data_IF_461054536250
#
_entry.id   IF_461054536250
#
_cell.length_a   1.000
_cell.length_b   1.000
_cell.length_c   1.000
_cell.angle_alpha   90.00
_cell.angle_beta   90.00
_cell.angle_gamma   90.00
#
_symmetry.space_group_name_H-M   'P 1'
#
loop_
_entity.id
_entity.type
_entity.pdbx_description
1 polymer ?
#
# COMPACT_ATOMS: atom_id res chain seq x y z
N UNK A 1 -14.07 3.03 26.23
CA UNK A 1 -14.61 3.31 24.56
C UNK A 1 -13.90 2.28 23.35
N UNK A 2 -14.86 1.73 22.73
CA UNK A 2 -14.55 0.58 21.98
C UNK A 2 -14.09 1.56 20.55
N UNK A 3 -12.51 1.94 19.94
CA UNK A 3 -11.72 2.61 19.02
C UNK A 3 -12.16 1.16 18.10
N UNK A 4 -13.59 0.78 17.43
CA UNK A 4 -13.91 0.25 16.46
C UNK A 4 -13.54 0.81 14.93
N UNK A 5 -12.48 0.78 14.54
CA UNK A 5 -12.30 1.72 12.79
C UNK A 5 -13.04 0.64 12.02
N UNK A 6 -14.23 1.66 11.50
CA UNK A 6 -14.83 0.85 10.66
C UNK A 6 -14.56 0.58 8.75
N UNK A 7 -14.85 -0.50 8.88
CA UNK A 7 -13.99 -1.34 7.56
C UNK A 7 -14.78 -0.67 6.70
N UNK A 8 -14.24 -0.36 5.57
CA UNK A 8 -14.24 0.66 3.91
C UNK A 8 -14.28 -0.91 2.97
N UNK A 9 -15.52 -0.85 2.75
CA UNK A 9 -15.46 -2.25 1.60
C UNK A 9 -15.61 -2.35 0.59
N UNK A 10 -15.19 -0.99 -0.32
CA UNK A 10 -15.05 -0.66 -1.44
C UNK A 10 -14.37 0.37 -1.80
N UNK A 11 -14.10 0.90 -2.78
CA UNK A 11 -13.66 2.15 -2.68
C UNK A 11 -14.26 3.23 -3.00
N UNK A 12 -15.37 3.56 -3.66
CA UNK A 12 -15.92 4.64 -3.24
C UNK A 12 -16.11 4.77 -1.40
N UNK A 13 -16.69 3.90 -0.57
CA UNK A 13 -16.43 4.06 0.82
C UNK A 13 -15.10 4.93 0.96
N UNK A 14 -13.98 4.11 0.48
CA UNK A 14 -12.40 4.95 0.97
C UNK A 14 -12.20 6.37 0.35
N UNK A 15 -12.43 6.61 -0.38
CA UNK A 15 -11.98 7.54 -1.57
C UNK A 15 -13.11 8.50 -0.93
N UNK A 16 -14.36 8.33 -0.30
CA UNK A 16 -15.45 9.68 0.39
C UNK A 16 -14.81 9.64 1.41
N UNK A 17 -14.36 8.75 2.02
CA UNK A 17 -13.73 9.01 3.51
C UNK A 17 -12.36 9.76 3.54
N UNK A 18 -11.57 9.50 2.81
CA UNK A 18 -10.40 10.17 2.57
C UNK A 18 -10.67 11.83 1.98
N UNK A 19 -11.81 12.06 0.67
CA UNK A 19 -12.25 13.26 0.32
C UNK A 19 -12.92 13.95 1.01
N UNK A 20 -13.55 13.40 2.73
CA UNK A 20 -14.43 14.09 3.78
C UNK A 20 -13.04 14.52 4.54
N UNK A 21 -11.79 14.38 4.29
CA UNK A 21 -10.55 14.42 5.67
C UNK A 21 -10.79 13.27 6.65
N UNK A 22 -10.92 12.65 6.36
CA UNK A 22 -10.71 11.21 7.51
C UNK A 22 -9.36 10.86 6.94
N UNK A 23 -9.19 10.27 8.42
CA UNK A 23 -7.76 9.50 8.82
C UNK A 23 -8.25 8.00 8.35
N UNK A 24 -7.52 7.46 7.25
CA UNK A 24 -7.63 6.38 6.43
C UNK A 24 -6.38 5.41 6.76
N UNK A 25 -6.79 4.41 7.04
CA UNK A 25 -5.61 3.42 7.42
C UNK A 25 -5.93 2.65 6.29
N UNK A 26 -4.55 1.55 5.95
CA UNK A 26 -4.41 0.43 4.28
C UNK A 26 -3.82 -0.57 5.71
N UNK A 27 -4.30 -2.30 5.45
CA UNK A 27 -3.98 -2.95 5.68
C UNK A 27 -3.79 -4.37 4.72
N UNK A 28 -2.56 -4.29 4.05
CA UNK A 28 -1.49 -5.48 3.51
C UNK A 28 -1.24 -6.67 3.96
N UNK A 29 -2.19 -7.62 3.01
CA UNK A 29 -1.74 -9.27 3.77
C UNK A 29 -0.82 -9.75 2.26
N UNK A 30 0.00 -9.93 1.62
CA UNK A 30 0.64 -10.07 0.46
C UNK A 30 0.54 -11.87 0.47
N UNK A 31 0.07 -12.15 1.27
CA UNK A 31 -0.36 -13.95 1.37
C UNK A 31 -1.31 -14.00 1.03
N UNK A 32 -2.59 -13.18 0.46
CA UNK A 32 -3.83 -13.53 -0.13
C UNK A 32 -3.81 -12.39 -1.34
N UNK A 33 -2.34 -11.97 -1.74
CA UNK A 33 -2.23 -11.03 -3.38
C UNK A 33 -1.52 -12.09 -4.27
N UNK A 34 -1.39 -12.28 -5.21
CA UNK A 34 -0.39 -12.98 -6.34
C UNK A 34 0.42 -12.37 -6.78
N UNK A 35 1.67 -12.53 -6.83
CA UNK A 35 3.17 -12.09 -7.46
C UNK A 35 2.47 -11.65 -8.78
N UNK A 36 2.48 -10.06 -9.29
CA UNK A 36 2.66 -9.26 -10.48
C UNK A 36 3.78 -9.28 -11.04
N UNK A 37 4.89 -9.78 -11.02
CA UNK A 37 6.35 -9.46 -11.18
C UNK A 37 7.16 -11.54 -11.73
N UNK A 38 7.75 -11.42 -12.42
CA UNK A 38 8.58 -12.91 -12.29
C UNK A 38 9.67 -12.56 -11.10
N UNK A 39 10.09 -11.45 -10.70
CA UNK A 39 11.07 -11.05 -8.93
C UNK A 39 9.89 -11.65 -8.02
N UNK A 40 8.72 -11.14 -7.60
CA UNK A 40 7.72 -11.06 -7.01
C UNK A 40 7.80 -12.85 -6.31
N UNK A 41 7.80 -13.55 -5.33
CA UNK A 41 7.86 -14.62 -4.95
C UNK A 41 6.54 -14.54 -3.62
N UNK A 42 5.40 -15.38 -4.07
CA UNK A 42 4.79 -15.86 -2.73
C UNK A 42 5.48 -15.22 -1.27
N UNK A 43 4.56 -14.68 -0.64
CA UNK A 43 4.88 -14.41 0.70
C UNK A 43 3.61 -14.10 1.78
N UNK A 44 4.03 -14.75 3.41
CA UNK A 44 2.95 -14.30 4.24
C UNK A 44 3.09 -12.67 4.71
N UNK A 45 4.23 -11.94 4.12
CA UNK A 45 4.44 -10.60 5.03
C UNK A 45 3.18 -10.01 5.05
N UNK A 46 2.91 -9.26 6.18
CA UNK A 46 1.67 -8.30 6.39
C UNK A 46 2.00 -6.79 6.74
N UNK A 47 1.14 -5.91 6.55
CA UNK A 47 1.89 -4.56 6.66
C UNK A 47 0.53 -3.56 7.08
N UNK A 48 1.25 -2.35 7.20
CA UNK A 48 0.16 -1.27 7.24
C UNK A 48 0.49 0.05 7.50
N UNK A 49 -0.37 1.07 7.31
CA UNK A 49 -0.33 2.22 7.28
C UNK A 49 -1.13 2.94 7.25
N UNK A 50 -0.98 4.25 7.68
CA UNK A 50 -2.23 5.28 7.49
C UNK A 50 -2.06 6.08 6.61
N UNK A 51 -3.24 6.28 5.70
CA UNK A 51 -2.50 7.54 4.10
C UNK A 51 -2.50 8.51 4.81
N UNK A 52 -1.14 8.86 4.26
CA UNK A 52 -0.60 10.36 4.62
C UNK A 52 -1.17 11.13 2.94
N UNK A 53 -0.91 10.91 2.43
CA UNK A 53 -1.10 11.60 0.94
C UNK A 53 -1.86 10.68 0.16
N UNK A 54 -2.93 11.20 -0.86
CA UNK A 54 -3.62 10.34 -1.78
C UNK A 54 -3.54 11.19 -3.04
N UNK A 55 -3.89 10.70 -4.27
CA UNK A 55 -4.32 11.36 -5.00
C UNK A 55 -5.55 10.30 -6.06
N UNK A 56 -6.89 10.71 -6.58
CA UNK A 56 -7.34 9.96 -7.81
C UNK A 56 -7.54 10.61 -9.04
N UNK A 57 -7.41 9.51 -9.75
CA UNK A 57 -7.07 10.24 -11.54
C UNK A 57 -8.15 10.01 -12.16
N UNK A 58 -8.42 10.61 -12.92
CA UNK A 58 -9.08 10.14 -14.06
C UNK A 58 -9.94 9.62 -14.77
N UNK A 59 -9.52 8.07 -14.50
CA UNK A 59 -9.81 6.99 -14.59
C UNK A 59 -10.89 6.59 -13.19
N UNK A 60 -10.22 6.82 -12.33
CA UNK A 60 -11.26 6.89 -11.02
C UNK A 60 -10.26 5.68 -10.26
N UNK A 61 -8.82 5.50 -10.62
CA UNK A 61 -7.90 4.75 -9.48
C UNK A 61 -7.45 5.73 -8.25
N UNK A 62 -7.54 4.99 -7.20
CA UNK A 62 -6.90 5.83 -6.05
C UNK A 62 -5.02 5.36 -6.00
N UNK A 63 -4.25 6.10 -5.93
CA UNK A 63 -3.00 6.05 -5.83
C UNK A 63 -2.50 6.93 -4.39
N UNK A 64 -1.67 5.87 -3.99
CA UNK A 64 -0.90 6.62 -2.78
C UNK A 64 0.15 5.70 -2.37
N UNK A 65 1.23 6.68 -1.42
CA UNK A 65 2.64 5.58 -1.47
C UNK A 65 3.00 6.06 -0.07
N UNK A 66 4.06 5.94 0.70
CA UNK A 66 4.83 5.48 1.52
C UNK A 66 6.53 5.60 1.28
N UNK A 67 7.00 6.78 1.92
CA UNK A 67 8.39 6.80 1.59
C UNK A 67 8.68 5.67 3.18
N UNK A 68 9.31 5.00 2.89
CA UNK A 68 9.93 4.37 4.67
C UNK A 68 11.36 4.41 4.48
N UNK A 69 11.68 5.58 4.94
CA UNK A 69 13.39 5.15 5.37
C UNK A 69 13.33 4.02 6.63
N UNK A 70 14.17 3.35 6.60
CA UNK A 70 14.73 1.93 7.65
C UNK A 70 16.31 1.59 7.37
N UNK A 71 16.29 0.28 8.12
CA UNK A 71 17.90 -0.33 7.69
C UNK A 71 17.48 -1.45 7.43
N UNK A 72 18.76 -1.98 6.14
CA UNK A 72 18.22 -3.43 6.31
C UNK A 72 18.81 -4.30 7.18
N UNK A 73 19.00 -5.90 6.49
CA UNK A 73 19.51 -6.86 7.10
C UNK A 73 20.97 -6.80 7.62
N UNK A 74 21.75 -5.71 6.54
CA UNK A 74 23.05 -5.70 7.16
C UNK A 74 23.27 -4.47 8.05
N UNK A 75 22.25 -3.82 8.72
CA UNK A 75 21.98 -2.48 9.23
C UNK A 75 22.97 -1.31 7.83
N UNK A 76 22.41 -1.36 7.09
CA UNK A 76 22.31 -0.28 6.07
C UNK A 76 21.34 0.69 5.69
N UNK A 77 21.15 2.23 5.81
CA UNK A 77 19.87 2.77 5.13
C UNK A 77 19.36 2.54 4.45
N UNK A 78 18.09 2.65 3.97
CA UNK A 78 17.40 2.35 2.74
C UNK A 78 16.37 2.93 2.90
N UNK A 79 16.02 3.82 1.46
CA UNK A 79 14.46 3.86 1.80
C UNK A 79 13.70 2.77 0.66
N UNK A 80 12.61 2.89 0.93
CA UNK A 80 11.34 2.05 0.38
C UNK A 80 10.53 2.79 -0.02
N UNK A 81 10.36 3.08 -1.48
CA UNK A 81 8.83 2.98 -2.10
C UNK A 81 8.23 2.33 -1.79
N UNK A 82 6.95 2.49 -1.06
CA UNK A 82 5.60 1.26 -1.03
C UNK A 82 5.12 2.59 -1.49
N UNK A 83 4.48 1.47 -3.11
CA UNK A 83 3.15 2.11 -3.61
C UNK A 83 2.17 1.33 -3.99
N UNK A 84 0.76 1.94 -4.10
CA UNK A 84 -0.69 0.97 -3.70
C UNK A 84 -1.62 1.86 -5.02
N UNK A 85 -2.18 1.33 -6.18
CA UNK A 85 -2.84 1.69 -6.92
C UNK A 85 -3.90 0.73 -6.94
N UNK A 86 -5.22 1.35 -6.38
CA UNK A 86 -6.69 0.45 -6.38
C UNK A 86 -7.49 0.93 -7.38
N UNK A 87 -7.70 0.04 -8.50
CA UNK A 87 -8.72 0.77 -9.63
C UNK A 87 -10.04 0.66 -9.16
N UNK A 88 -10.52 1.35 -10.13
CA UNK A 88 -12.10 1.52 -9.90
C UNK A 88 -13.18 0.69 -9.37
N UNK A 89 -12.62 -0.82 -10.04
CA UNK A 89 -13.06 -2.27 -9.74
C UNK A 89 -12.74 -2.84 -8.60
N UNK A 90 -12.43 -2.07 -7.47
CA UNK A 90 -11.68 -2.69 -6.91
C UNK A 90 -10.02 -4.08 -6.70
N UNK A 91 -10.00 -4.16 -7.85
CA UNK A 91 -8.78 -4.47 -8.10
C UNK A 91 -7.26 -3.61 -7.58
N UNK A 92 -6.19 -4.08 -7.45
CA UNK A 92 -5.06 -3.00 -6.60
C UNK A 92 -4.01 -3.74 -7.38
N UNK A 93 -2.94 -2.78 -7.37
CA UNK A 93 -1.53 -3.39 -7.47
C UNK A 93 -0.47 -2.82 -6.26
N UNK A 94 0.14 -3.43 -5.34
CA UNK A 94 1.21 -2.82 -4.37
C UNK A 94 2.45 -3.41 -5.30
N UNK A 95 3.56 -2.37 -5.71
CA UNK A 95 4.66 -2.54 -5.58
C UNK A 95 5.63 -1.71 -4.52
N UNK A 96 6.84 -2.08 -4.56
CA UNK A 96 7.94 -1.67 -3.60
C UNK A 96 9.01 -1.87 -4.61
N UNK A 97 9.86 -0.65 -4.19
CA UNK A 97 11.05 -0.07 -4.52
C UNK A 97 12.02 -0.32 -3.60
N UNK A 98 13.39 -0.32 -3.28
CA UNK A 98 14.38 -0.44 -2.62
C UNK A 98 15.63 0.92 -3.07
N UNK A 99 15.82 1.84 -2.77
CA UNK A 99 17.21 2.36 -3.14
C UNK A 99 18.39 2.44 -1.55
N UNK A 100 19.71 2.71 -1.89
CA UNK A 100 20.32 2.89 -1.32
C UNK A 100 20.29 4.39 -0.77
N UNK A 101 20.89 4.02 0.46
CA UNK A 101 21.67 5.73 1.44
C UNK A 101 22.78 5.74 0.85
N UNK A 102 23.58 6.86 0.70
CA UNK A 102 22.75 7.97 0.51
C UNK A 102 22.56 8.74 -0.90
N UNK A 103 23.04 7.63 -2.09
CA UNK A 103 23.52 7.72 -3.42
C UNK A 103 22.06 7.26 -3.90
N UNK A 104 20.90 7.17 -3.55
CA UNK A 104 19.72 6.54 -4.10
C UNK A 104 19.34 5.31 -5.27
N UNK A 105 20.94 4.69 -5.24
CA UNK A 105 20.81 3.95 -6.24
C UNK A 105 19.62 2.34 -5.99
N UNK A 106 19.21 1.95 -7.04
CA UNK A 106 17.79 0.64 -6.83
C UNK A 106 18.43 -0.60 -6.60
N UNK A 107 18.40 -0.92 -5.16
CA UNK A 107 19.22 -2.22 -4.79
C UNK A 107 19.19 -3.58 -5.70
N UNK A 108 17.55 -3.60 -5.68
CA UNK A 108 16.85 -4.62 -6.03
C UNK A 108 16.02 -4.29 -7.38
N UNK A 109 15.35 -5.02 -7.89
CA UNK A 109 14.28 -5.10 -9.00
C UNK A 109 12.89 -4.79 -8.10
N UNK A 110 12.22 -3.64 -8.82
CA UNK A 110 10.84 -3.79 -8.65
C UNK A 110 9.94 -5.02 -8.16
N UNK A 111 9.42 -5.19 -7.15
CA UNK A 111 8.51 -5.78 -6.60
C UNK A 111 7.29 -5.74 -6.46
N UNK A 112 6.31 -6.69 -7.41
CA UNK A 112 5.00 -6.13 -7.61
C UNK A 112 4.00 -7.28 -7.14
N UNK A 113 3.14 -6.42 -6.60
CA UNK A 113 1.83 -7.76 -6.15
C UNK A 113 0.33 -7.03 -6.49
N UNK A 114 -0.70 -8.22 -7.09
CA UNK A 114 -1.75 -8.07 -7.59
C UNK A 114 -2.47 -8.59 -6.68
N UNK A 115 -3.68 -7.52 -5.74
CA UNK A 115 -4.40 -7.43 -4.55
C UNK A 115 -5.90 -6.96 -5.10
N UNK A 116 -6.93 -7.36 -4.21
CA UNK A 116 -7.95 -6.39 -4.37
C UNK A 116 -8.64 -5.87 -2.96
N UNK A 117 -9.55 -4.64 -2.95
CA UNK A 117 -9.86 -4.38 -1.62
C UNK A 117 -11.07 -5.97 -1.36
N UNK A 118 -10.68 -5.85 0.29
CA UNK A 118 -11.00 -7.10 0.48
C UNK A 118 -10.07 -8.83 0.78
N UNK A 119 -9.61 -8.59 -0.54
CA UNK A 119 -8.67 -9.75 -0.86
C UNK A 119 -6.90 -9.08 -1.13
N UNK A 120 -6.08 -9.29 0.09
CA UNK A 120 -4.69 -8.52 0.28
C UNK A 120 -4.75 -7.02 0.45
N UNK A 121 -5.61 -6.32 0.19
CA UNK A 121 -5.86 -4.76 1.10
C UNK A 121 -7.26 -4.66 1.62
N UNK A 122 -7.19 -4.16 3.19
CA UNK A 122 -8.25 -4.07 3.89
C UNK A 122 -8.06 -2.21 4.16
N UNK A 123 -9.22 -1.91 4.13
CA UNK A 123 -8.87 -0.02 4.71
C UNK A 123 -9.69 -0.04 5.57
N UNK A 124 -9.57 1.21 6.45
CA UNK A 124 -10.65 1.10 7.57
C UNK A 124 -10.12 3.16 7.92
N UNK A 125 -11.18 3.34 8.04
CA UNK A 125 -11.55 4.89 8.57
C UNK A 125 -11.33 4.70 10.36
N UNK A 126 -10.71 5.77 11.02
CA UNK A 126 -11.04 6.54 12.05
C UNK A 126 -12.26 7.28 12.13
N UNK A 127 -12.73 6.98 13.54
CA UNK A 127 -14.07 7.88 13.96
C UNK A 127 -13.83 8.77 14.59
#
# INVERSE_FOLDING_TARGET
MSWASDALPNLPAVTQSLLAGKSVSVVLDLGLCKPGSSEAKPTKTRGGLRIDAFRITEDGTLAFADDHFTVNREDKPINQFLRYRVHADGTAEFSMTIFSVPNYQQMDKTLTYNCAIGKGLSFFAAD
#
